data_IF_721544993195
#
_entry.id   IF_721544993195
#
_cell.length_a   1.000
_cell.length_b   1.000
_cell.length_c   1.000
_cell.angle_alpha   90.00
_cell.angle_beta   90.00
_cell.angle_gamma   90.00
#
_symmetry.space_group_name_H-M   'P 1'
#
loop_
_entity.id
_entity.type
_entity.pdbx_description
1 polymer ?
#
# COMPACT_ATOMS: atom_id res chain seq x y z
N UNK A 1 -0.82 7.74 -23.65
CA UNK A 1 -1.72 7.66 -22.38
C UNK A 1 -0.37 6.95 -21.62
N UNK A 2 -0.06 7.32 -20.59
CA UNK A 2 1.01 6.23 -19.02
C UNK A 2 0.58 5.04 -19.79
N UNK A 3 1.53 4.05 -19.44
CA UNK A 3 1.01 2.58 -19.84
C UNK A 3 0.37 2.32 -18.22
N UNK A 4 -0.45 1.20 -18.37
CA UNK A 4 -0.73 0.90 -17.19
C UNK A 4 -0.13 -0.53 -16.48
N UNK A 5 0.25 -0.22 -15.15
CA UNK A 5 1.26 -0.96 -14.22
C UNK A 5 0.39 -2.25 -13.40
N UNK A 6 1.03 -3.35 -13.66
CA UNK A 6 0.25 -4.07 -13.73
C UNK A 6 0.63 -4.52 -11.77
N UNK A 7 -0.31 -5.42 -11.08
CA UNK A 7 -0.22 -5.79 -9.56
C UNK A 7 1.31 -6.67 -9.42
N UNK A 8 1.17 -7.83 -10.52
CA UNK A 8 2.61 -8.81 -11.09
C UNK A 8 3.74 -7.95 -11.17
N UNK A 9 3.99 -6.61 -12.24
CA UNK A 9 5.42 -5.92 -12.26
C UNK A 9 5.49 -5.51 -11.11
N UNK A 10 4.83 -4.87 -9.92
CA UNK A 10 5.13 -4.12 -9.05
C UNK A 10 5.67 -4.81 -8.10
N UNK A 11 5.15 -6.35 -7.86
CA UNK A 11 5.43 -7.12 -7.10
C UNK A 11 6.32 -7.69 -7.64
N UNK A 12 7.03 -8.19 -8.90
CA UNK A 12 8.21 -8.37 -9.12
C UNK A 12 9.06 -7.52 -8.85
N UNK A 13 9.16 -6.27 -8.87
CA UNK A 13 9.81 -5.10 -9.01
C UNK A 13 10.49 -5.20 -7.80
N UNK A 14 9.25 -5.22 -6.73
CA UNK A 14 9.35 -5.08 -5.18
C UNK A 14 10.46 -6.22 -4.89
N UNK A 15 10.48 -7.51 -5.26
CA UNK A 15 10.93 -8.82 -5.27
C UNK A 15 12.43 -8.56 -5.99
N UNK A 16 12.58 -7.74 -7.04
CA UNK A 16 13.98 -7.42 -7.42
C UNK A 16 14.73 -6.47 -6.26
N UNK A 17 13.73 -5.62 -5.60
CA UNK A 17 14.62 -4.74 -4.52
C UNK A 17 15.01 -5.41 -3.34
N UNK A 18 15.02 -6.69 -3.41
CA UNK A 18 15.06 -7.84 -2.02
C UNK A 18 14.18 -7.69 -0.91
N UNK A 19 12.55 -6.98 -1.34
CA UNK A 19 11.76 -7.62 -0.70
C UNK A 19 11.31 -8.94 -0.82
N UNK A 20 10.92 -9.98 0.12
CA UNK A 20 10.36 -11.27 -0.05
C UNK A 20 9.38 -11.74 0.84
N UNK A 21 9.34 -13.20 0.91
CA UNK A 21 8.32 -13.80 1.74
C UNK A 21 8.49 -13.61 3.19
N UNK A 22 8.21 -13.67 4.56
CA UNK A 22 8.51 -13.44 5.66
C UNK A 22 8.98 -11.93 6.23
N UNK A 23 8.74 -10.96 5.22
CA UNK A 23 9.91 -10.01 5.47
C UNK A 23 8.52 -9.06 6.11
N UNK A 24 9.20 -7.56 6.69
CA UNK A 24 7.84 -6.89 7.36
C UNK A 24 8.61 -5.31 6.66
N UNK A 25 7.67 -4.85 5.97
CA UNK A 25 7.41 -3.43 5.73
C UNK A 25 6.97 -2.52 5.25
N UNK A 26 7.03 -1.26 6.16
CA UNK A 26 6.45 -0.38 6.12
C UNK A 26 6.49 1.01 4.79
N UNK A 27 5.27 0.89 4.32
CA UNK A 27 5.23 1.68 2.92
C UNK A 27 4.76 3.08 3.22
N UNK A 28 5.19 3.87 2.24
CA UNK A 28 5.15 5.12 2.42
C UNK A 28 5.09 5.48 0.92
N UNK A 29 4.23 5.50 0.07
CA UNK A 29 4.14 6.05 -0.93
C UNK A 29 3.03 7.27 -1.82
N UNK A 30 3.61 7.50 -2.99
CA UNK A 30 2.97 8.51 -3.75
C UNK A 30 1.50 7.92 -5.01
N UNK A 31 0.86 7.54 -4.89
CA UNK A 31 0.18 6.50 -6.07
C UNK A 31 0.55 6.82 -7.60
N UNK A 32 0.72 8.52 -7.45
CA UNK A 32 0.45 9.43 -8.84
C UNK A 32 1.87 9.05 -9.07
N UNK A 33 3.09 8.81 -8.53
CA UNK A 33 4.32 8.62 -8.99
C UNK A 33 4.49 7.49 -9.37
N UNK A 34 3.96 6.39 -9.41
CA UNK A 34 4.06 5.36 -9.75
C UNK A 34 3.04 5.23 -11.67
N UNK A 35 1.92 5.85 -11.67
CA UNK A 35 1.76 6.01 -12.30
C UNK A 35 0.07 5.20 -12.37
N UNK A 36 -0.57 4.68 -13.90
CA UNK A 36 -1.93 4.55 -14.03
C UNK A 36 -1.14 2.22 -13.30
N UNK A 37 -1.64 2.72 -12.21
CA UNK A 37 -1.93 1.35 -11.32
C UNK A 37 -2.92 0.51 -11.47
N UNK A 38 -3.04 -0.88 -12.36
CA UNK A 38 -4.08 -1.79 -12.33
C UNK A 38 -4.99 -1.73 -11.18
N UNK A 39 -5.81 -1.97 -11.13
CA UNK A 39 -7.22 -1.57 -9.87
C UNK A 39 -6.93 -0.23 -8.83
N UNK A 40 -5.86 0.32 -9.58
CA UNK A 40 -5.59 1.32 -8.27
C UNK A 40 -4.69 1.50 -7.00
N UNK A 41 -5.50 1.88 -5.80
CA UNK A 41 -4.56 1.83 -4.67
C UNK A 41 -4.50 -0.19 -4.20
N UNK A 42 -5.79 -0.78 -4.59
CA UNK A 42 -5.84 -2.00 -4.18
C UNK A 42 -4.87 -2.65 -4.63
N UNK A 43 -4.54 -2.48 -6.28
CA UNK A 43 -3.61 -3.43 -6.90
C UNK A 43 -2.16 -3.08 -6.49
N UNK A 44 -1.49 -2.04 -5.94
CA UNK A 44 -0.48 -1.68 -5.12
C UNK A 44 -0.51 -2.35 -3.69
N UNK A 45 -1.55 -2.34 -3.09
CA UNK A 45 -1.33 -3.03 -2.14
C UNK A 45 -1.64 -4.40 -1.96
N UNK A 46 -2.28 -5.09 -3.06
CA UNK A 46 -2.07 -6.42 -3.09
C UNK A 46 -1.25 -7.24 -3.75
N UNK A 47 -0.17 -6.02 -4.80
CA UNK A 47 1.05 -6.40 -5.13
C UNK A 47 2.38 -6.75 -4.15
N UNK A 48 2.31 -5.52 -2.89
CA UNK A 48 2.92 -5.41 -1.53
C UNK A 48 2.66 -7.01 -0.71
N UNK A 49 1.33 -7.06 -0.38
CA UNK A 49 0.86 -8.51 0.06
C UNK A 49 1.43 -9.38 -0.06
N UNK A 50 1.34 -9.52 -1.58
CA UNK A 50 2.22 -11.41 -2.62
C UNK A 50 3.47 -10.68 -2.37
N UNK A 51 4.19 -9.81 -2.26
CA UNK A 51 5.41 -9.53 -2.23
C UNK A 51 6.01 -10.37 -1.06
N UNK A 52 5.22 -10.22 -0.09
CA UNK A 52 6.10 -10.25 1.22
C UNK A 52 5.84 -11.42 1.86
N UNK A 53 4.45 -12.07 0.74
CA UNK A 53 3.87 -13.97 1.00
C UNK A 53 4.31 -14.64 0.52
N UNK A 54 4.06 -15.72 1.33
CA UNK A 54 3.41 -16.20 3.21
C UNK A 54 4.40 -16.02 3.74
N UNK A 55 3.62 -15.45 4.73
CA UNK A 55 4.24 -15.18 6.31
C UNK A 55 5.21 -13.37 6.20
N UNK A 56 4.78 -12.18 5.83
CA UNK A 56 5.27 -11.54 5.86
C UNK A 56 4.28 -10.43 6.59
N UNK A 57 4.48 -8.74 6.90
CA UNK A 57 4.12 -8.19 7.63
C UNK A 57 4.27 -6.59 6.54
N UNK A 58 3.00 -6.28 6.23
CA UNK A 58 3.20 -4.71 5.57
C UNK A 58 1.74 -4.01 6.53
N UNK A 59 2.82 -2.91 6.46
CA UNK A 59 2.34 -1.48 7.75
C UNK A 59 2.47 -0.40 6.56
N UNK A 60 1.58 0.38 7.25
CA UNK A 60 1.05 2.05 6.61
C UNK A 60 0.99 2.91 7.73
N UNK A 61 1.63 4.49 7.58
CA UNK A 61 1.05 5.34 8.48
C UNK A 61 -0.34 5.29 8.14
N UNK A 62 -1.16 5.74 9.19
CA UNK A 62 -2.71 5.65 9.20
C UNK A 62 -2.86 6.89 10.20
N UNK A 63 -2.22 8.35 9.79
CA UNK A 63 -2.52 9.16 10.65
C UNK A 63 -3.25 10.35 10.35
N UNK A 64 -4.88 10.35 11.72
CA UNK A 64 -5.80 11.11 11.09
C UNK A 64 -5.05 12.82 11.17
N UNK A 65 -6.69 13.06 11.30
CA UNK A 65 -6.74 14.51 11.73
C UNK A 65 -6.62 14.98 13.57
N UNK A 66 -4.52 15.60 13.64
CA UNK A 66 -4.59 15.47 14.31
C UNK A 66 -5.57 16.36 15.88
N UNK A 67 -5.96 17.23 14.95
CA UNK A 67 -7.16 18.43 15.76
C UNK A 67 -8.84 17.91 16.21
N UNK A 68 -8.82 16.39 16.13
CA UNK A 68 -9.86 15.69 16.45
C UNK A 68 -9.83 14.13 16.74
N UNK A 69 -10.76 14.03 17.87
CA UNK A 69 -10.04 12.75 18.81
C UNK A 69 -10.70 11.59 17.70
N UNK A 70 -9.40 10.51 17.89
CA UNK A 70 -9.09 9.50 16.95
C UNK A 70 -10.32 8.39 17.66
N UNK A 71 -10.95 7.74 16.04
CA UNK A 71 -11.50 6.14 16.04
C UNK A 71 -10.80 5.62 15.32
N UNK A 72 -10.31 4.27 15.79
CA UNK A 72 -10.27 3.31 14.87
C UNK A 72 -10.82 3.22 13.65
N UNK A 73 -12.50 2.93 13.57
CA UNK A 73 -13.32 2.25 12.90
C UNK A 73 -13.65 3.25 12.05
N UNK A 74 -13.14 4.77 12.53
CA UNK A 74 -13.92 5.56 11.35
C UNK A 74 -13.21 7.42 11.05
N UNK A 75 -11.61 7.36 11.94
CA UNK A 75 -10.98 8.42 11.42
C UNK A 75 -9.98 8.37 9.71
N UNK A 76 -10.40 9.12 9.39
CA UNK A 76 -9.65 8.69 7.95
C UNK A 76 -8.29 8.91 8.08
N UNK A 77 -7.34 8.41 7.25
CA UNK A 77 -5.73 8.83 6.82
C UNK A 77 -5.87 9.98 6.36
N UNK A 78 -4.73 10.83 6.87
CA UNK A 78 -4.91 11.78 5.95
C UNK A 78 -3.03 11.91 4.90
N UNK A 79 -2.79 11.04 5.40
CA UNK A 79 -1.45 11.14 4.62
C UNK A 79 -1.03 9.82 3.41
N UNK A 80 -2.25 9.77 2.20
CA UNK A 80 -2.50 9.35 0.65
C UNK A 80 -3.27 8.56 0.98
N UNK A 81 -3.52 8.70 -0.33
CA UNK A 81 -5.17 7.30 -0.87
C UNK A 81 -4.81 6.16 -0.41
N UNK A 82 -3.70 5.61 -0.49
CA UNK A 82 -3.30 3.83 -0.30
C UNK A 82 -3.55 3.96 0.94
N UNK A 83 -2.94 4.66 1.75
CA UNK A 83 -2.96 4.07 3.25
C UNK A 83 -4.39 4.30 3.81
N UNK A 84 -4.84 5.19 3.25
CA UNK A 84 -6.78 5.04 3.60
C UNK A 84 -7.53 4.20 3.03
N UNK A 85 -6.98 3.76 1.72
CA UNK A 85 -8.11 2.42 1.44
C UNK A 85 -6.61 1.49 2.74
N UNK A 86 -5.71 0.88 2.77
CA UNK A 86 -5.37 -0.07 3.04
C UNK A 86 -5.96 -0.23 4.67
N UNK A 87 -6.01 0.60 5.69
CA UNK A 87 -6.12 0.27 6.71
C UNK A 87 -8.20 -0.02 7.13
N UNK A 88 -8.69 0.24 6.33
CA UNK A 88 -10.68 -0.61 6.17
C UNK A 88 -10.57 -1.96 5.32
N UNK A 89 -9.39 -2.44 5.25
CA UNK A 89 -8.95 -3.87 4.43
C UNK A 89 -9.28 -4.67 5.68
N UNK A 90 -10.23 -6.10 4.92
CA UNK A 90 -9.81 -6.88 6.02
C UNK A 90 -8.60 -7.32 6.32
#
# INVERSE_FOLDING_TARGET
MPDLVTLAEIRDRLRALGLGPGESVMLHCALSSIGRVERGPDGLIDAVLEAVSPGGTVMMPALPDIYQPFDVLASPSTVGWVSEVFWRRP
#
